data_IF_868102190555
#
_entry.id   IF_868102190555
#
_cell.length_a   1.000
_cell.length_b   1.000
_cell.length_c   1.000
_cell.angle_alpha   90.00
_cell.angle_beta   90.00
_cell.angle_gamma   90.00
#
_symmetry.space_group_name_H-M   'P 1'
#
loop_
_entity.id
_entity.type
_entity.pdbx_description
1 polymer ?
#
# COMPACT_ATOMS: atom_id res chain seq x y z
N UNK A 1 9.12 -5.80 -4.44
CA UNK A 1 9.56 -7.19 -5.29
C UNK A 1 8.56 -7.99 -5.85
N UNK A 2 8.48 -8.51 -6.93
CA UNK A 2 7.59 -9.30 -7.91
C UNK A 2 7.93 -11.19 -7.58
N UNK A 3 7.53 -11.76 -7.19
CA UNK A 3 8.22 -13.09 -7.06
C UNK A 3 7.45 -14.15 -7.84
N UNK A 4 8.03 -15.14 -8.75
CA UNK A 4 7.61 -16.11 -9.12
C UNK A 4 7.74 -17.11 -8.18
N UNK A 5 6.48 -18.28 -7.34
CA UNK A 5 6.74 -19.23 -6.43
C UNK A 5 6.81 -20.69 -7.63
N UNK A 6 7.71 -21.34 -7.18
CA UNK A 6 7.65 -22.67 -7.20
C UNK A 6 6.24 -23.36 -7.21
N UNK A 7 6.23 -24.44 -8.61
CA UNK A 7 4.75 -24.94 -8.29
C UNK A 7 4.35 -25.82 -7.03
N UNK A 8 3.25 -25.74 -6.83
CA UNK A 8 2.80 -26.48 -5.78
C UNK A 8 3.28 -25.83 -4.68
N UNK A 9 4.09 -24.10 -4.25
CA UNK A 9 4.45 -23.41 -3.24
C UNK A 9 3.12 -22.90 -3.22
N UNK A 10 2.47 -22.51 -1.64
CA UNK A 10 1.44 -21.68 -1.35
C UNK A 10 1.67 -20.41 -0.78
N UNK A 11 1.37 -19.74 -1.20
CA UNK A 11 1.41 -18.03 -0.93
C UNK A 11 1.81 -17.94 0.16
N UNK A 12 0.54 -18.23 0.95
CA UNK A 12 0.56 -18.74 2.41
C UNK A 12 1.79 -19.11 3.46
N UNK A 13 2.71 -19.67 3.07
CA UNK A 13 3.69 -20.13 3.15
C UNK A 13 4.79 -19.21 3.42
N UNK A 14 5.04 -18.44 2.85
CA UNK A 14 5.40 -16.97 2.29
C UNK A 14 5.49 -16.47 3.72
N UNK A 15 4.04 -15.37 3.89
CA UNK A 15 3.13 -15.28 4.76
C UNK A 15 3.52 -15.27 5.75
N UNK A 16 3.52 -16.80 6.46
CA UNK A 16 3.80 -17.58 7.74
C UNK A 16 5.60 -17.20 8.06
N UNK A 17 6.12 -16.80 7.20
CA UNK A 17 7.85 -16.71 7.50
C UNK A 17 8.58 -15.34 7.10
N UNK A 18 7.08 -14.62 6.85
CA UNK A 18 7.34 -12.98 6.78
C UNK A 18 8.39 -11.80 7.84
N UNK A 19 8.02 -12.52 9.31
CA UNK A 19 9.04 -11.94 9.99
C UNK A 19 10.70 -12.50 10.10
N UNK A 20 10.56 -13.86 9.84
CA UNK A 20 12.08 -14.64 9.26
C UNK A 20 13.05 -13.97 7.94
N UNK A 21 11.74 -13.64 6.81
CA UNK A 21 12.14 -13.06 5.86
C UNK A 21 13.09 -11.60 5.91
N UNK A 22 12.22 -10.93 6.93
CA UNK A 22 12.77 -9.51 7.40
C UNK A 22 13.87 -9.52 8.45
N UNK A 23 13.97 -10.24 9.29
CA UNK A 23 15.59 -10.88 9.80
C UNK A 23 16.75 -10.53 8.93
N UNK A 24 16.34 -11.90 8.09
CA UNK A 24 17.56 -12.25 6.73
C UNK A 24 17.56 -11.17 6.53
N UNK A 25 17.11 -9.92 5.78
CA UNK A 25 17.05 -9.20 5.13
C UNK A 25 17.41 -7.87 5.83
N UNK A 26 17.61 -7.90 7.39
CA UNK A 26 17.72 -6.82 8.05
C UNK A 26 17.03 -5.77 7.83
N UNK A 27 15.32 -5.69 8.16
CA UNK A 27 14.66 -5.00 7.63
C UNK A 27 13.94 -4.85 8.82
N UNK A 28 13.50 -3.96 9.41
CA UNK A 28 12.51 -4.08 10.52
C UNK A 28 10.98 -4.40 10.14
N UNK A 29 10.23 -4.30 8.88
CA UNK A 29 9.82 -5.79 8.48
C UNK A 29 9.34 -5.89 7.41
N UNK A 30 8.26 -6.98 6.96
CA UNK A 30 8.18 -7.21 5.29
C UNK A 30 6.97 -7.15 5.23
N UNK A 31 6.10 -6.93 4.01
CA UNK A 31 4.50 -6.82 4.06
C UNK A 31 4.77 -8.53 2.62
N UNK A 32 3.78 -9.05 2.64
CA UNK A 32 3.53 -9.98 1.76
C UNK A 32 1.97 -10.14 1.42
N UNK A 33 2.10 -9.65 -0.23
CA UNK A 33 0.98 -8.95 -0.87
C UNK A 33 0.58 -10.81 -1.81
N UNK A 34 0.07 -11.14 -1.24
CA UNK A 34 -0.73 -13.00 -1.89
C UNK A 34 -1.17 -12.75 -3.24
N UNK A 35 -1.31 -12.23 -3.62
CA UNK A 35 -1.80 -11.93 -5.07
C UNK A 35 -2.09 -10.36 -5.12
N UNK A 36 -1.56 -9.86 -6.76
CA UNK A 36 -1.15 -9.00 -7.42
C UNK A 36 -2.24 -9.08 -8.63
N UNK A 37 -3.02 -8.41 -8.49
CA UNK A 37 -4.36 -7.76 -9.53
C UNK A 37 -3.42 -8.25 -11.10
N UNK A 38 -3.90 -9.10 -11.90
CA UNK A 38 -3.45 -9.14 -13.08
C UNK A 38 -1.86 -9.71 -13.27
N UNK A 39 -1.54 -9.93 -12.20
CA UNK A 39 -0.38 -11.09 -12.08
C UNK A 39 -0.01 -12.50 -11.68
N UNK A 40 0.75 -13.41 -12.42
CA UNK A 40 0.77 -14.73 -11.67
C UNK A 40 2.04 -14.56 -10.24
N UNK A 41 1.96 -13.37 -9.49
CA UNK A 41 3.04 -13.41 -8.85
C UNK A 41 2.84 -12.64 -7.30
N UNK A 42 3.24 -13.13 -6.85
CA UNK A 42 3.22 -12.48 -5.17
C UNK A 42 4.13 -11.44 -4.82
N UNK A 43 3.57 -10.68 -4.05
CA UNK A 43 4.23 -9.08 -4.06
C UNK A 43 5.18 -9.26 -2.70
N UNK A 44 6.49 -8.73 -2.82
CA UNK A 44 7.19 -8.80 -1.46
C UNK A 44 7.35 -7.35 -0.97
N UNK A 45 6.57 -6.65 0.14
CA UNK A 45 7.21 -5.11 -0.06
C UNK A 45 7.92 -4.82 1.37
N UNK A 46 8.73 -4.07 0.88
CA UNK A 46 10.16 -3.77 1.97
C UNK A 46 10.22 -2.30 2.25
N UNK A 47 10.40 -1.85 3.06
CA UNK A 47 10.42 -0.78 3.55
C UNK A 47 11.76 -0.02 2.94
N UNK A 48 11.96 1.20 2.34
CA UNK A 48 12.96 1.61 2.10
C UNK A 48 13.80 2.26 2.97
N UNK A 49 15.12 2.43 2.57
CA UNK A 49 16.15 2.80 3.20
C UNK A 49 16.11 4.02 4.14
N UNK A 50 15.69 5.02 3.08
CA UNK A 50 15.17 6.10 3.68
C UNK A 50 13.70 6.18 3.10
N UNK A 51 12.50 6.61 3.79
CA UNK A 51 11.38 6.77 3.72
C UNK A 51 11.67 8.28 3.50
N UNK A 52 10.36 8.11 2.50
CA UNK A 52 10.29 10.08 1.98
C UNK A 52 8.66 10.47 2.88
N UNK A 53 8.73 11.16 2.86
CA UNK A 53 7.77 11.93 3.88
C UNK A 53 6.41 12.46 2.67
N UNK A 54 5.93 12.05 2.65
CA UNK A 54 4.44 12.59 2.26
C UNK A 54 3.88 13.62 2.97
N UNK A 55 3.52 14.70 2.17
CA UNK A 55 2.96 15.92 2.63
C UNK A 55 1.72 16.42 2.16
N UNK A 56 1.44 16.97 3.10
CA UNK A 56 -0.07 16.80 2.98
C UNK A 56 -1.04 17.84 1.70
N UNK A 57 0.08 18.76 1.68
CA UNK A 57 -0.08 19.77 0.71
C UNK A 57 0.40 19.29 -0.60
N UNK A 58 1.07 18.33 -0.92
CA UNK A 58 1.60 17.51 -2.14
C UNK A 58 -0.20 16.89 -2.46
N UNK A 59 -1.17 16.59 -1.76
CA UNK A 59 -2.16 15.97 -1.72
C UNK A 59 -3.17 17.28 -2.91
N UNK A 60 -3.33 18.16 -1.95
CA UNK A 60 -3.75 18.97 -1.69
C UNK A 60 -3.94 20.08 -3.08
N UNK A 61 -2.53 19.86 -3.65
CA UNK A 61 -2.32 20.43 -4.70
C UNK A 61 -2.68 19.70 -5.82
N UNK A 62 -2.97 18.77 -6.16
CA UNK A 62 -3.78 18.00 -7.25
C UNK A 62 -4.59 18.43 -7.53
N UNK A 63 -4.63 17.80 -9.39
CA UNK A 63 -6.45 18.48 -10.01
C UNK A 63 -7.27 18.13 -9.51
N UNK A 64 -7.12 16.48 -9.13
CA UNK A 64 -7.88 15.45 -8.64
C UNK A 64 -8.53 15.70 -7.43
N UNK A 65 -7.56 16.36 -6.45
CA UNK A 65 -8.73 17.14 -5.40
C UNK A 65 -9.47 17.97 -5.33
N UNK A 66 -8.77 18.81 -5.88
CA UNK A 66 -9.68 20.46 -6.51
C UNK A 66 -10.53 20.39 -7.02
N UNK A 67 -11.03 19.00 -7.58
CA UNK A 67 -12.49 18.62 -8.74
C UNK A 67 -13.19 19.23 -7.90
N UNK A 68 -14.19 20.02 -8.84
CA UNK A 68 -15.10 20.79 -8.16
C UNK A 68 -17.02 19.85 -7.98
N UNK A 69 -16.63 18.56 -8.39
CA UNK A 69 -17.82 17.17 -7.88
C UNK A 69 -17.28 16.69 -6.94
N UNK A 70 -16.14 16.65 -6.18
CA UNK A 70 -15.68 16.16 -5.03
C UNK A 70 -16.67 16.85 -4.11
N UNK A 71 -17.55 16.17 -3.27
CA UNK A 71 -18.67 16.73 -2.33
C UNK A 71 -17.65 17.29 -0.98
N UNK A 72 -16.49 15.57 -0.80
CA UNK A 72 -16.35 15.61 0.79
C UNK A 72 -15.32 14.90 0.36
N UNK A 73 -14.14 15.55 -0.83
CA UNK A 73 -12.86 14.87 -0.96
C UNK A 73 -12.06 14.85 0.64
N UNK A 74 -11.34 13.62 0.47
CA UNK A 74 -10.18 13.06 1.54
C UNK A 74 -9.15 12.69 1.28
N UNK A 75 -7.88 13.93 1.47
CA UNK A 75 -7.03 13.35 0.58
C UNK A 75 -5.71 12.22 1.64
N UNK A 76 -6.04 10.58 1.61
CA UNK A 76 -5.66 9.40 2.39
C UNK A 76 -3.85 9.06 2.31
N UNK A 77 -3.31 9.81 1.51
CA UNK A 77 -2.16 9.53 1.13
C UNK A 77 -1.82 9.50 -0.58
N UNK A 78 -0.17 8.35 -0.59
CA UNK A 78 0.30 7.86 -1.55
C UNK A 78 0.28 6.83 -1.61
N UNK A 79 -0.22 5.81 -2.63
CA UNK A 79 -0.17 4.14 -2.65
C UNK A 79 1.46 4.27 -3.18
N UNK A 80 2.26 2.60 -2.69
CA UNK A 80 3.20 2.25 -2.97
C UNK A 80 4.16 2.80 -4.86
N UNK A 81 3.60 3.22 -5.41
CA UNK A 81 4.24 3.91 -6.23
C UNK A 81 4.26 5.74 -6.24
N UNK A 82 3.50 6.08 -5.55
CA UNK A 82 3.70 7.45 -4.96
C UNK A 82 2.85 8.20 -5.73
N UNK A 83 1.53 7.51 -6.29
CA UNK A 83 0.46 7.80 -6.69
C UNK A 83 -0.55 8.72 -5.51
N UNK A 84 -1.19 10.27 -5.60
CA UNK A 84 -2.03 10.46 -4.76
C UNK A 84 -3.16 9.69 -4.59
N UNK A 85 -3.47 8.86 -3.46
CA UNK A 85 -5.06 8.65 -3.04
C UNK A 85 -5.84 9.33 -2.44
N UNK A 86 -6.81 9.68 -2.83
CA UNK A 86 -7.96 10.71 -2.57
C UNK A 86 -9.17 9.59 -2.40
N UNK A 87 -10.26 10.11 -1.79
CA UNK A 87 -11.63 9.07 -1.56
C UNK A 87 -12.68 10.42 -1.42
N UNK A 88 -13.72 9.80 -2.03
CA UNK A 88 -15.09 10.98 -1.91
C UNK A 88 -15.94 10.29 -0.37
N UNK A 89 -15.73 11.33 0.69
CA UNK A 89 -16.98 10.45 2.13
C UNK A 89 -18.20 10.36 1.46
N UNK A 90 -18.37 11.09 0.50
CA UNK A 90 -20.04 10.98 0.48
C UNK A 90 -20.59 9.95 -0.69
N UNK A 91 -19.22 9.38 -0.95
CA UNK A 91 -19.49 8.43 -1.64
C UNK A 91 -19.39 7.19 -0.89
N UNK A 92 -18.89 6.67 0.06
CA UNK A 92 -18.92 6.02 0.95
C UNK A 92 -19.13 6.60 2.72
N UNK A 93 -20.42 7.11 3.24
CA UNK A 93 -20.99 8.27 3.66
C UNK A 93 -20.26 7.88 5.17
N UNK A 94 -20.17 7.04 5.60
CA UNK A 94 -19.50 6.61 6.79
C UNK A 94 -17.94 5.80 6.96
N UNK A 95 -17.04 6.20 7.71
CA UNK A 95 -16.06 5.36 7.63
C UNK A 95 -15.56 5.12 9.23
N UNK A 96 -14.65 4.22 9.39
CA UNK A 96 -14.38 3.61 10.63
C UNK A 96 -12.89 3.25 10.35
N UNK A 97 -12.05 4.42 11.18
CA UNK A 97 -10.18 4.87 11.77
C UNK A 97 -10.29 3.89 12.83
N UNK A 98 -9.02 3.21 12.82
CA UNK A 98 -8.57 2.21 13.85
C UNK A 98 -7.40 2.11 14.05
N UNK A 99 -5.95 2.56 15.24
CA UNK A 99 -4.96 2.39 15.16
C UNK A 99 -4.31 1.80 16.35
N UNK A 100 -3.07 1.24 16.35
CA UNK A 100 -2.60 1.18 18.36
C UNK A 100 -1.42 2.20 18.55
#
# INVERSE_FOLDING_TARGET
FELDLAPGVKASKVTNISRDLARSMSMASVRVVEVIPGKPYIGIEVPNSSREMVRLTELLETPAYRDPNGLISMAMGKDISGNPVLTDLAKAPHMLVAGT
#
